data_IF_231613367450
#
_entry.id   IF_231613367450
#
_cell.length_a   1.000
_cell.length_b   1.000
_cell.length_c   1.000
_cell.angle_alpha   90.00
_cell.angle_beta   90.00
_cell.angle_gamma   90.00
#
_symmetry.space_group_name_H-M   'P 1'
#
loop_
_entity.id
_entity.type
_entity.pdbx_description
1 polymer ?
#
# COMPACT_ATOMS: atom_id res chain seq x y z
N UNK A 1 -9.47 -48.00 45.67
CA UNK A 1 -9.66 -46.44 45.57
C UNK A 1 -9.11 -46.21 44.33
N UNK A 2 -9.60 -45.81 43.51
CA UNK A 2 -8.40 -45.58 42.27
C UNK A 2 -7.71 -44.11 42.28
N UNK A 3 -6.24 -43.95 42.45
CA UNK A 3 -6.35 -43.03 42.32
C UNK A 3 -6.22 -42.12 41.09
N UNK A 4 -6.94 -41.04 40.85
CA UNK A 4 -6.49 -39.95 39.69
C UNK A 4 -5.76 -39.36 40.05
N UNK A 5 -4.63 -39.93 38.98
CA UNK A 5 -3.56 -39.00 38.66
C UNK A 5 -3.90 -38.32 37.07
N UNK A 6 -3.45 -37.03 36.87
CA UNK A 6 -3.72 -36.25 35.39
C UNK A 6 -4.80 -35.94 35.40
N UNK A 7 -4.91 -34.33 36.00
CA UNK A 7 -4.86 -33.14 35.08
C UNK A 7 -4.44 -32.15 35.54
N UNK A 8 -2.99 -32.06 35.50
CA UNK A 8 -2.67 -30.45 35.24
C UNK A 8 -2.60 -29.52 34.30
N UNK A 9 -3.80 -29.10 34.15
CA UNK A 9 -4.59 -28.30 33.72
C UNK A 9 -3.17 -27.30 32.65
N UNK A 10 -3.94 -27.72 31.34
CA UNK A 10 -3.10 -27.27 29.92
C UNK A 10 -4.06 -25.69 29.96
N UNK A 11 -4.35 -25.01 31.19
CA UNK A 11 -5.73 -24.01 30.49
C UNK A 11 -4.74 -22.58 30.66
N UNK A 12 -3.72 -22.59 30.29
CA UNK A 12 -2.93 -21.12 30.47
C UNK A 12 -2.62 -20.29 29.36
N UNK A 13 -2.65 -21.59 27.78
CA UNK A 13 -2.35 -20.61 26.55
C UNK A 13 -2.80 -21.21 25.54
N UNK A 14 -3.99 -19.86 25.80
CA UNK A 14 -4.74 -19.97 24.75
C UNK A 14 -4.99 -17.94 24.60
N UNK A 15 -3.92 -17.46 24.62
CA UNK A 15 -4.05 -16.22 24.60
C UNK A 15 -4.57 -15.63 22.93
N UNK A 16 -5.89 -15.51 22.53
CA UNK A 16 -6.26 -14.75 21.42
C UNK A 16 -5.08 -14.45 20.48
N UNK A 17 -4.07 -15.00 19.55
CA UNK A 17 -3.43 -14.08 18.64
C UNK A 17 -4.34 -12.92 17.79
N UNK A 18 -4.51 -12.06 18.38
CA UNK A 18 -5.74 -10.35 17.37
C UNK A 18 -4.72 -10.75 16.26
N UNK A 19 -4.66 -11.23 15.29
CA UNK A 19 -3.94 -11.13 13.91
C UNK A 19 -4.79 -9.58 13.34
N UNK A 20 -3.95 -8.64 13.59
CA UNK A 20 -4.59 -7.66 12.87
C UNK A 20 -4.29 -7.65 11.26
N UNK A 21 -5.33 -7.55 10.39
CA UNK A 21 -5.18 -7.98 8.88
C UNK A 21 -3.99 -7.16 8.57
N UNK A 22 -3.39 -7.75 7.53
CA UNK A 22 -2.49 -7.13 6.74
C UNK A 22 -2.63 -7.23 5.22
N UNK A 23 -2.75 -6.05 4.48
CA UNK A 23 -3.06 -5.90 3.24
C UNK A 23 -2.05 -5.38 2.33
N UNK A 24 -2.58 -5.97 1.13
CA UNK A 24 -1.43 -5.65 0.06
C UNK A 24 -1.78 -4.84 -1.33
N UNK A 25 -1.35 -3.66 -1.54
CA UNK A 25 -1.58 -2.89 -2.46
C UNK A 25 -0.49 -3.14 -3.96
N UNK A 26 -1.03 -3.43 -5.05
CA UNK A 26 -0.34 -4.06 -6.34
C UNK A 26 -0.40 -2.62 -6.42
N UNK A 27 0.53 -1.25 -7.38
CA UNK A 27 1.07 -0.40 -7.61
C UNK A 27 1.45 -0.65 -9.48
N UNK A 28 1.15 -0.51 -10.21
CA UNK A 28 1.57 -0.38 -11.67
C UNK A 28 1.54 0.40 -12.29
N UNK A 29 2.78 1.08 -13.03
CA UNK A 29 3.17 2.14 -14.04
C UNK A 29 3.18 1.54 -15.29
N UNK A 30 2.12 1.77 -15.91
CA UNK A 30 1.43 1.54 -17.18
C UNK A 30 2.56 2.18 -18.82
N UNK A 31 2.39 3.06 -18.48
CA UNK A 31 3.42 4.02 -19.26
C UNK A 31 4.23 5.05 -18.52
N UNK A 32 5.38 5.50 -19.15
CA UNK A 32 6.27 6.49 -18.77
C UNK A 32 7.02 7.07 -20.01
N UNK A 33 6.55 8.66 -19.71
CA UNK A 33 7.10 9.16 -21.22
C UNK A 33 8.02 9.16 -21.84
N UNK A 34 9.19 9.32 -20.57
CA UNK A 34 10.70 9.58 -21.13
C UNK A 34 11.57 8.37 -20.65
N UNK A 35 12.64 8.24 -21.05
CA UNK A 35 13.61 7.18 -20.28
C UNK A 35 12.83 6.12 -19.03
N UNK A 36 12.54 5.72 -20.58
CA UNK A 36 11.70 4.09 -20.05
C UNK A 36 12.25 3.04 -19.25
N UNK A 37 13.74 3.28 -19.44
CA UNK A 37 14.51 2.49 -18.98
C UNK A 37 14.62 2.35 -17.73
N UNK A 38 14.75 3.55 -17.38
CA UNK A 38 15.12 4.29 -15.95
C UNK A 38 14.68 3.28 -14.72
N UNK A 39 15.06 2.88 -13.73
CA UNK A 39 14.53 2.74 -12.54
C UNK A 39 13.40 3.47 -11.91
N UNK A 40 12.63 2.91 -11.57
CA UNK A 40 11.32 3.74 -10.87
C UNK A 40 11.06 3.17 -9.05
N UNK A 41 11.15 3.96 -8.55
CA UNK A 41 11.09 4.03 -6.97
C UNK A 41 9.83 4.58 -6.74
N UNK A 42 8.87 4.07 -5.62
CA UNK A 42 7.48 4.36 -5.01
C UNK A 42 8.16 5.56 -3.76
N UNK A 43 7.91 6.25 -3.37
CA UNK A 43 7.57 7.23 -2.24
C UNK A 43 6.85 7.86 -1.90
N UNK A 44 6.37 7.23 -0.52
CA UNK A 44 5.26 7.34 0.26
C UNK A 44 5.02 7.72 2.19
N UNK A 45 3.78 7.28 2.25
CA UNK A 45 3.64 7.32 4.05
C UNK A 45 4.28 6.31 4.30
N UNK A 46 4.28 5.12 3.94
CA UNK A 46 4.69 3.96 4.13
C UNK A 46 5.96 3.68 4.20
N UNK A 47 6.73 4.66 3.52
CA UNK A 47 8.25 4.28 3.90
C UNK A 47 9.01 5.95 4.27
N UNK A 48 7.96 6.60 5.01
CA UNK A 48 8.80 8.16 5.37
C UNK A 48 9.25 8.84 4.03
N UNK A 49 8.80 8.70 2.98
CA UNK A 49 8.80 9.31 1.97
C UNK A 49 10.61 9.45 1.18
N UNK A 50 10.90 8.00 1.56
CA UNK A 50 12.26 7.94 0.83
C UNK A 50 12.30 7.88 -0.55
N UNK A 51 12.94 8.99 -1.81
CA UNK A 51 12.73 8.91 -2.64
C UNK A 51 13.92 7.22 -3.56
N UNK A 52 14.66 6.44 -2.78
CA UNK A 52 15.38 6.06 -3.51
C UNK A 52 15.72 4.35 -2.54
N UNK A 53 14.73 4.37 -1.90
CA UNK A 53 14.54 2.74 -0.98
C UNK A 53 14.43 1.46 -1.75
N UNK A 54 15.38 0.94 -1.97
CA UNK A 54 15.83 -0.12 -2.75
C UNK A 54 14.48 -1.23 -2.44
N UNK A 55 13.99 -1.12 -1.38
CA UNK A 55 12.62 -2.29 -1.38
C UNK A 55 11.46 -1.48 -1.36
N UNK A 56 11.55 -0.49 -1.75
CA UNK A 56 10.24 0.08 -2.98
C UNK A 56 10.47 0.60 -4.34
N UNK A 57 11.35 -0.53 -4.83
CA UNK A 57 12.05 -0.27 -6.35
C UNK A 57 10.71 -0.98 -7.41
N UNK A 58 10.45 -0.45 -7.97
CA UNK A 58 9.67 -1.18 -9.19
C UNK A 58 10.53 -1.85 -9.71
N UNK A 59 9.63 -3.06 -10.18
CA UNK A 59 10.48 -4.87 -11.06
C UNK A 59 9.31 -4.68 -12.54
N UNK A 60 10.08 -5.22 -13.05
CA UNK A 60 8.96 -5.44 -14.63
C UNK A 60 8.03 -6.21 -14.12
N UNK A 61 6.46 -5.85 -14.75
CA UNK A 61 5.57 -5.97 -14.55
C UNK A 61 4.73 -6.89 -16.21
N UNK A 62 4.89 -7.54 -16.67
CA UNK A 62 4.53 -7.89 -18.18
C UNK A 62 5.74 -7.31 -19.19
N UNK A 63 5.14 -7.24 -20.63
CA UNK A 63 6.41 -6.61 -21.61
C UNK A 63 7.03 -4.78 -21.16
N UNK A 64 5.85 -4.13 -21.03
CA UNK A 64 6.12 -2.58 -20.89
C UNK A 64 5.85 -1.88 -19.57
N UNK A 65 5.75 -3.06 -18.79
CA UNK A 65 5.28 -1.73 -17.49
C UNK A 65 6.22 -2.33 -16.42
N UNK A 66 5.92 -1.41 -15.31
CA UNK A 66 6.67 -1.94 -13.78
C UNK A 66 5.69 -1.34 -12.76
N UNK A 67 6.18 -2.30 -11.80
CA UNK A 67 5.07 -2.61 -10.63
C UNK A 67 5.83 -3.19 -9.17
N UNK A 68 5.02 -3.01 -8.48
CA UNK A 68 5.21 -3.62 -6.86
C UNK A 68 4.33 -3.75 -6.18
N UNK A 69 4.52 -4.46 -5.27
CA UNK A 69 3.57 -5.31 -4.22
C UNK A 69 3.71 -4.58 -3.05
N UNK A 70 3.09 -3.71 -2.43
CA UNK A 70 3.15 -3.00 -1.13
C UNK A 70 2.55 -4.40 -0.14
N UNK A 71 3.34 -4.45 1.23
CA UNK A 71 2.43 -5.85 2.00
C UNK A 71 2.54 -5.18 3.39
N UNK A 72 1.74 -6.10 4.15
CA UNK A 72 1.63 -5.73 5.60
C UNK A 72 1.26 -4.12 5.66
N UNK A 73 0.28 -3.44 5.10
CA UNK A 73 -0.32 -2.68 5.15
C UNK A 73 -1.64 -2.73 6.21
N UNK A 74 -1.63 -1.91 7.08
CA UNK A 74 -2.65 -1.80 7.94
C UNK A 74 -4.00 -0.76 6.93
N UNK A 75 -5.06 -0.67 7.95
CA UNK A 75 -6.21 -0.24 6.99
C UNK A 75 -5.88 1.29 7.19
N UNK A 76 -6.34 2.38 5.83
CA UNK A 76 -5.85 3.83 6.33
C UNK A 76 -5.61 4.27 4.70
N UNK A 77 -5.39 5.65 4.52
CA UNK A 77 -4.98 6.29 3.33
C UNK A 77 -3.50 6.41 3.39
N UNK A 78 -3.10 5.94 2.13
CA UNK A 78 -1.40 6.30 1.75
C UNK A 78 -1.58 7.08 0.69
N UNK A 79 -0.37 8.03 1.31
CA UNK A 79 -0.20 8.62 -0.16
C UNK A 79 0.96 8.71 -0.59
N UNK A 80 1.53 8.76 -2.20
CA UNK A 80 2.74 8.24 -2.49
C UNK A 80 3.13 8.96 -3.99
N UNK A 81 4.08 9.66 -4.11
CA UNK A 81 4.85 9.60 -5.54
C UNK A 81 5.49 8.82 -6.46
N UNK A 82 5.75 8.39 -7.54
CA UNK A 82 6.71 7.50 -8.26
C UNK A 82 8.03 8.86 -8.78
N UNK A 83 9.25 8.13 -8.87
CA UNK A 83 10.51 8.85 -8.40
C UNK A 83 11.51 8.44 -9.39
N UNK A 84 13.03 8.58 -10.07
CA UNK A 84 13.87 8.15 -10.54
C UNK A 84 14.68 7.99 -9.60
N UNK A 85 14.36 7.93 -8.38
CA UNK A 85 15.69 7.77 -6.90
C UNK A 85 15.74 9.12 -6.51
N UNK A 86 15.51 10.09 -7.03
CA UNK A 86 15.27 11.31 -6.09
C UNK A 86 14.39 12.55 -6.40
N UNK A 87 14.07 13.60 -5.53
CA UNK A 87 12.97 14.49 -5.73
C UNK A 87 13.23 15.21 -6.95
N UNK A 88 14.16 15.56 -7.34
CA UNK A 88 14.49 16.49 -8.79
C UNK A 88 14.50 15.68 -9.58
N UNK A 89 13.61 14.11 -9.77
CA UNK A 89 13.32 13.21 -10.56
C UNK A 89 12.04 12.58 -10.34
N UNK A 90 11.30 13.38 -9.79
CA UNK A 90 10.06 13.07 -9.25
C UNK A 90 9.04 12.96 -10.56
N UNK A 91 7.79 12.46 -10.45
CA UNK A 91 6.63 12.52 -11.64
C UNK A 91 6.32 14.33 -11.46
N UNK A 92 5.92 14.00 -12.92
CA UNK A 92 5.70 15.92 -13.50
C UNK A 92 4.71 15.20 -14.48
N UNK A 93 3.93 16.47 -14.44
CA UNK A 93 2.98 16.40 -16.04
C UNK A 93 4.08 16.63 -17.16
N UNK A 94 3.24 16.54 -18.64
CA UNK A 94 4.09 16.84 -19.73
C UNK A 94 4.95 17.92 -19.72
N UNK A 95 4.31 19.32 -19.33
CA UNK A 95 5.05 20.58 -19.26
C UNK A 95 5.86 20.58 -18.39
N UNK A 96 6.06 19.93 -17.30
CA UNK A 96 6.73 19.73 -16.42
C UNK A 96 6.66 20.21 -15.33
N UNK A 97 5.10 20.56 -14.63
CA UNK A 97 4.51 21.11 -13.80
C UNK A 97 4.86 19.68 -12.52
N UNK A 98 4.67 19.88 -11.33
CA UNK A 98 4.16 19.46 -10.19
C UNK A 98 3.00 18.46 -10.77
N UNK A 99 2.75 17.02 -10.18
CA UNK A 99 1.74 16.36 -9.38
C UNK A 99 1.40 16.00 -8.31
N UNK A 100 0.36 16.69 -7.95
CA UNK A 100 -0.25 16.32 -6.66
C UNK A 100 0.42 14.64 -6.44
N UNK A 101 0.25 14.38 -4.95
CA UNK A 101 0.35 12.88 -3.92
C UNK A 101 -0.44 12.15 -4.67
N UNK A 102 -0.49 11.20 -5.48
CA UNK A 102 -1.16 9.77 -5.47
C UNK A 102 -1.91 9.62 -4.49
N UNK A 103 -2.98 9.10 -4.18
CA UNK A 103 -3.77 8.36 -3.23
C UNK A 103 -4.29 7.16 -3.21
N UNK A 104 -4.32 5.86 -2.12
CA UNK A 104 -5.20 4.78 -2.40
C UNK A 104 -5.03 4.53 -0.81
N UNK A 105 -6.59 3.84 -0.90
CA UNK A 105 -7.35 3.55 0.54
C UNK A 105 -6.88 1.89 0.60
N UNK A 106 -7.03 1.49 1.99
CA UNK A 106 -7.04 0.25 2.38
C UNK A 106 -8.16 0.07 3.42
N UNK A 107 -9.58 -0.78 2.70
CA UNK A 107 -10.36 -0.86 3.82
C UNK A 107 -9.86 -1.96 4.54
N UNK A 108 -10.96 -2.45 6.28
CA UNK A 108 -10.63 -2.89 6.74
C UNK A 108 -11.19 -4.26 6.71
N UNK A 109 -11.34 -5.35 7.16
CA UNK A 109 -11.78 -6.95 6.98
C UNK A 109 -13.53 -7.09 6.80
N UNK A 110 -13.92 -6.00 7.03
CA UNK A 110 -15.27 -5.95 6.65
C UNK A 110 -15.65 -4.69 5.54
N UNK A 111 -14.85 -4.62 4.48
CA UNK A 111 -14.73 -3.76 3.23
C UNK A 111 -15.14 -2.01 3.69
N UNK A 112 -15.56 -1.77 4.79
CA UNK A 112 -15.93 -0.64 5.13
C UNK A 112 -14.66 0.49 4.82
N UNK A 113 -15.61 1.68 4.48
CA UNK A 113 -15.16 3.22 4.32
C UNK A 113 -15.46 3.71 5.45
N UNK A 114 -14.31 4.47 6.01
CA UNK A 114 -14.45 5.62 7.18
C UNK A 114 -13.72 6.84 6.15
N UNK A 115 -14.89 7.71 6.71
CA UNK A 115 -14.71 8.78 6.77
C UNK A 115 -15.55 10.05 7.50
N UNK A 116 -13.84 10.54 8.03
CA UNK A 116 -14.13 11.26 9.13
C UNK A 116 -13.73 13.03 8.70
N UNK A 117 -14.59 13.89 9.37
CA UNK A 117 -14.31 15.42 8.84
C UNK A 117 -14.57 16.03 7.29
N UNK A 118 -14.89 15.57 6.92
CA UNK A 118 -15.06 15.91 5.51
C UNK A 118 -16.31 17.32 5.66
N UNK A 119 -15.62 18.35 5.29
CA UNK A 119 -16.20 19.31 4.33
C UNK A 119 -17.58 19.59 3.72
N UNK A 120 -18.60 20.17 3.57
CA UNK A 120 -19.39 20.70 2.87
C UNK A 120 -19.13 20.49 1.59
N UNK A 121 -19.21 19.47 0.42
CA UNK A 121 -19.06 19.53 -1.19
C UNK A 121 -19.38 18.18 -1.72
N UNK A 122 -19.28 18.13 -2.71
CA UNK A 122 -19.42 16.69 -3.83
C UNK A 122 -18.09 15.91 -3.72
N UNK A 123 -18.28 14.65 -2.70
CA UNK A 123 -17.37 13.72 -2.26
C UNK A 123 -17.75 12.40 -3.65
N UNK A 124 -17.50 11.90 -4.87
CA UNK A 124 -17.32 10.97 -5.46
C UNK A 124 -16.65 9.71 -5.21
N UNK A 125 -17.21 8.83 -4.36
CA UNK A 125 -16.47 7.41 -4.07
C UNK A 125 -16.56 6.40 -5.58
N UNK A 126 -16.09 6.32 -6.44
CA UNK A 126 -15.90 5.42 -7.83
C UNK A 126 -15.43 4.18 -7.25
N UNK A 127 -15.94 3.07 -6.93
CA UNK A 127 -15.17 1.55 -7.37
C UNK A 127 -14.57 1.69 -8.63
N UNK A 128 -13.55 1.81 -9.05
CA UNK A 128 -13.09 1.47 -10.31
C UNK A 128 -13.34 0.22 -10.39
N UNK A 129 -14.12 -0.14 -12.00
CA UNK A 129 -14.35 -1.95 -11.74
C UNK A 129 -13.34 -2.89 -12.41
N UNK A 130 -12.49 -3.62 -11.93
CA UNK A 130 -11.84 -4.36 -11.94
C UNK A 130 -10.08 -3.78 -12.30
N UNK A 131 -9.31 -3.87 -11.71
CA UNK A 131 -7.85 -4.71 -12.19
C UNK A 131 -7.60 -5.90 -11.59
N UNK A 132 -7.90 -7.34 -12.16
CA UNK A 132 -7.30 -8.69 -11.84
C UNK A 132 -6.06 -8.05 -12.16
#
# INVERSE_FOLDING_TARGET
MKSMKWLIIVAGLLLPAFVIAQYSARIVVSDVATKKLDDLYIAGSFNNWQPREEKYKLKPFGKDRKGIVLKDLAPGIYEFKITRGSWLTVESKDNGDELNNRSFAITDADGRYHFEGVVPGTHVVQVARMTL
#
